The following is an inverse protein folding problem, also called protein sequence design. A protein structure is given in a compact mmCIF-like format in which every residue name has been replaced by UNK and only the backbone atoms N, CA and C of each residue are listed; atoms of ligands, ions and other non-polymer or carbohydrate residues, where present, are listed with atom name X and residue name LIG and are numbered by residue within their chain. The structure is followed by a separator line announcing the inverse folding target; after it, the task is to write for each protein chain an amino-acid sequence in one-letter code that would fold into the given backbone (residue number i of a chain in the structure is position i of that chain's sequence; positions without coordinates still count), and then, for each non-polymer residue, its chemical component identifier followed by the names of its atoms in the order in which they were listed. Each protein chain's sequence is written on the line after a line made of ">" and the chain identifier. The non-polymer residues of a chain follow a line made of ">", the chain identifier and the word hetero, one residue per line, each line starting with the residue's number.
data_IF_197871133909
#
_entry.id   IF_197871133909
#
_cell.length_a   1.000
_cell.length_b   1.000
_cell.length_c   1.000
_cell.angle_alpha   90.00
_cell.angle_beta   90.00
_cell.angle_gamma   90.00
#
_symmetry.space_group_name_H-M   'P 1'
#
loop_
_entity.id
_entity.type
_entity.pdbx_description
1 polymer ?
#
# COMPACT_ATOMS: atom_id res chain seq x y z
N UNK A 1 4.40 -23.40 -11.70
CA UNK A 1 4.23 -24.15 -13.30
C UNK A 1 2.83 -22.38 -13.68
N UNK A 2 3.45 -22.30 -15.40
CA UNK A 2 2.02 -21.01 -15.93
C UNK A 2 1.05 -22.43 -16.72
N UNK A 3 0.20 -22.08 -16.51
CA UNK A 3 -0.64 -22.49 -17.33
C UNK A 3 -1.45 -21.30 -17.83
N UNK A 4 -1.70 -21.37 -19.69
CA UNK A 4 -2.73 -20.53 -20.21
C UNK A 4 -3.90 -21.70 -20.51
N UNK A 5 -4.92 -21.24 -20.15
CA UNK A 5 -6.13 -22.40 -20.65
C UNK A 5 -7.58 -21.66 -20.93
N UNK A 6 -8.91 -22.60 -21.55
CA UNK A 6 -10.29 -21.92 -20.86
C UNK A 6 -10.60 -22.63 -19.77
N UNK A 7 -11.51 -22.23 -19.01
CA UNK A 7 -12.66 -22.58 -17.86
C UNK A 7 -13.52 -23.72 -18.72
N UNK A 8 -13.10 -25.03 -18.25
CA UNK A 8 -14.18 -25.68 -18.51
C UNK A 8 -15.27 -26.02 -17.83
N UNK A 9 -15.39 -25.84 -16.26
CA UNK A 9 -16.17 -25.87 -15.61
C UNK A 9 -15.99 -25.03 -14.27
N UNK A 10 -16.58 -24.69 -13.78
CA UNK A 10 -17.02 -24.39 -12.46
C UNK A 10 -17.38 -25.05 -10.95
N UNK A 11 -16.58 -25.20 -10.19
CA UNK A 11 -17.48 -26.11 -9.17
C UNK A 11 -17.50 -25.78 -7.76
N UNK A 12 -18.29 -26.31 -7.01
CA UNK A 12 -18.70 -25.77 -5.85
C UNK A 12 -18.45 -24.32 -5.54
N UNK A 13 -17.15 -23.83 -4.77
CA UNK A 13 -17.17 -22.59 -3.89
C UNK A 13 -15.44 -22.09 -4.35
N UNK A 14 -14.52 -22.92 -4.67
CA UNK A 14 -13.55 -22.78 -5.07
C UNK A 14 -12.54 -23.69 -6.05
N UNK A 15 -13.03 -24.24 -6.56
CA UNK A 15 -13.09 -24.88 -7.94
C UNK A 15 -13.10 -24.29 -9.12
N UNK A 16 -12.27 -25.17 -10.03
CA UNK A 16 -12.46 -25.11 -11.97
C UNK A 16 -11.57 -25.76 -12.26
N UNK A 17 -12.11 -25.94 -13.72
CA UNK A 17 -11.85 -27.04 -14.60
C UNK A 17 -11.18 -26.45 -15.96
N UNK A 18 -9.84 -27.26 -16.45
CA UNK A 18 -9.17 -26.87 -17.48
C UNK A 18 -9.36 -28.30 -18.04
N UNK A 19 -9.98 -28.49 -19.64
CA UNK A 19 -8.97 -29.58 -20.21
C UNK A 19 -7.46 -29.17 -20.72
N UNK A 20 -6.61 -30.25 -20.13
CA UNK A 20 -5.43 -30.36 -21.00
C UNK A 20 -5.17 -31.44 -21.35
N UNK A 21 -4.88 -32.10 -22.38
CA UNK A 21 -4.34 -33.47 -23.21
C UNK A 21 -5.54 -34.48 -23.15
N UNK A 22 -6.79 -33.78 -23.19
CA UNK A 22 -7.78 -34.79 -23.37
C UNK A 22 -8.59 -34.84 -21.61
N UNK A 23 -7.71 -34.77 -20.80
CA UNK A 23 -8.07 -34.75 -19.66
C UNK A 23 -8.79 -33.65 -18.69
N UNK A 24 -9.65 -33.51 -17.75
CA UNK A 24 -10.29 -32.96 -16.89
C UNK A 24 -9.27 -32.56 -15.65
N UNK A 25 -8.57 -31.71 -15.71
CA UNK A 25 -7.55 -30.99 -14.50
C UNK A 25 -8.18 -30.32 -13.83
N UNK A 26 -8.57 -30.38 -12.49
CA UNK A 26 -8.88 -29.69 -11.22
C UNK A 26 -7.90 -28.89 -10.94
N UNK A 27 -8.37 -27.10 -10.60
CA UNK A 27 -7.30 -26.10 -9.40
C UNK A 27 -8.68 -25.77 -8.59
N UNK A 28 -7.53 -25.48 -7.67
CA UNK A 28 -8.35 -24.87 -6.29
C UNK A 28 -7.86 -23.68 -6.16
N UNK A 29 -8.76 -22.67 -5.41
CA UNK A 29 -8.16 -21.02 -5.19
C UNK A 29 -8.49 -21.46 -3.42
N UNK A 30 -7.22 -20.47 -3.19
CA UNK A 30 -7.15 -20.13 -1.57
C UNK A 30 -8.35 -19.52 -1.41
N UNK A 31 -8.98 -18.90 0.23
CA UNK A 31 -9.80 -17.83 0.38
C UNK A 31 -9.57 -16.63 0.15
N UNK A 32 -8.75 -15.79 0.13
CA UNK A 32 -8.18 -14.71 -0.75
C UNK A 32 -8.66 -14.56 -2.48
N UNK A 33 -8.20 -15.65 -3.25
CA UNK A 33 -8.35 -15.77 -4.48
C UNK A 33 -9.80 -15.81 -4.82
N UNK A 34 -10.25 -16.82 -3.92
CA UNK A 34 -12.03 -16.40 -4.24
C UNK A 34 -12.45 -15.44 -4.35
N UNK A 35 -12.32 -14.64 -3.29
CA UNK A 35 -12.91 -13.60 -2.92
C UNK A 35 -12.45 -12.37 -3.88
N UNK A 36 -11.52 -12.73 -4.20
CA UNK A 36 -11.24 -11.70 -5.42
C UNK A 36 -11.51 -12.13 -6.91
N UNK A 37 -11.05 -13.00 -7.45
CA UNK A 37 -11.03 -13.74 -8.63
C UNK A 37 -12.38 -14.54 -8.93
N UNK A 38 -13.07 -15.34 -7.85
CA UNK A 38 -14.17 -16.59 -8.33
C UNK A 38 -15.34 -16.28 -9.33
N UNK A 39 -15.64 -15.10 -8.89
CA UNK A 39 -17.02 -14.39 -9.73
C UNK A 39 -16.89 -14.05 -10.74
N UNK A 40 -15.57 -14.23 -11.59
CA UNK A 40 -15.12 -13.97 -12.76
C UNK A 40 -14.43 -15.61 -13.80
N UNK A 41 -14.78 -16.29 -12.79
CA UNK A 41 -14.34 -17.47 -13.72
C UNK A 41 -15.96 -18.43 -14.19
N UNK A 42 -16.32 -18.44 -15.25
CA UNK A 42 -17.25 -18.86 -15.97
C UNK A 42 -16.81 -20.03 -17.05
N UNK A 43 -17.89 -20.68 -17.56
CA UNK A 43 -17.02 -21.28 -18.29
C UNK A 43 -17.15 -21.01 -19.55
N UNK A 44 -15.86 -20.80 -20.48
CA UNK A 44 -14.88 -20.42 -21.44
C UNK A 44 -14.34 -19.17 -21.13
N UNK A 45 -14.09 -18.67 -19.65
CA UNK A 45 -13.11 -17.77 -19.55
C UNK A 45 -12.23 -18.15 -19.68
N UNK A 46 -11.31 -17.18 -20.53
CA UNK A 46 -9.74 -17.73 -20.44
C UNK A 46 -8.91 -16.91 -19.34
N UNK A 47 -8.24 -17.95 -18.91
CA UNK A 47 -7.44 -17.95 -17.31
C UNK A 47 -5.62 -17.83 -18.06
N UNK A 48 -4.79 -17.21 -17.50
CA UNK A 48 -3.60 -17.23 -17.41
C UNK A 48 -3.03 -17.19 -16.00
N UNK A 49 -2.79 -18.76 -15.21
CA UNK A 49 -2.52 -18.86 -13.78
C UNK A 49 -1.20 -18.97 -13.78
N UNK A 50 -0.44 -19.16 -12.84
CA UNK A 50 0.25 -19.95 -12.20
C UNK A 50 0.25 -20.40 -10.98
N UNK A 51 0.31 -21.95 -10.90
CA UNK A 51 0.04 -23.33 -9.96
C UNK A 51 1.11 -23.98 -9.24
N UNK A 52 1.03 -25.10 -8.42
CA UNK A 52 1.79 -25.78 -7.79
C UNK A 52 1.62 -26.76 -8.93
N UNK A 53 2.69 -27.55 -9.38
CA UNK A 53 2.55 -28.78 -10.30
C UNK A 53 2.06 -30.15 -9.39
N UNK A 54 2.40 -30.26 -8.03
CA UNK A 54 1.91 -31.41 -7.52
C UNK A 54 0.62 -31.55 -7.08
N UNK A 55 -0.13 -31.85 -7.50
CA UNK A 55 -1.61 -31.99 -7.30
C UNK A 55 -2.00 -32.31 -5.49
N UNK A 56 -2.87 -31.83 -5.07
CA UNK A 56 -3.17 -32.19 -3.78
C UNK A 56 -5.01 -32.40 -3.23
N UNK A 57 -4.63 -33.92 -2.29
CA UNK A 57 -6.09 -34.63 -2.20
C UNK A 57 -7.02 -32.91 -1.40
N UNK A 58 -8.39 -32.77 -2.11
CA UNK A 58 -8.85 -31.16 -1.40
C UNK A 58 -10.67 -31.86 -1.73
N UNK A 59 -11.77 -31.84 -0.96
CA UNK A 59 -13.11 -32.28 -1.02
C UNK A 59 -12.91 -33.92 -1.91
N UNK A 60 -12.02 -34.40 -1.76
CA UNK A 60 -12.56 -35.86 -2.61
C UNK A 60 -11.76 -35.97 -4.09
N UNK A 61 -10.83 -34.77 -4.63
CA UNK A 61 -10.51 -34.63 -5.75
C UNK A 61 -8.80 -34.11 -5.83
N UNK A 62 -8.77 -34.78 -6.70
CA UNK A 62 -6.78 -34.06 -6.69
C UNK A 62 -7.09 -33.03 -7.65
N UNK A 63 -6.25 -31.53 -7.00
CA UNK A 63 -6.47 -30.68 -7.64
C UNK A 63 -5.22 -29.75 -7.82
N UNK A 64 -4.40 -29.05 -8.33
CA UNK A 64 -3.62 -28.13 -8.53
C UNK A 64 -4.34 -27.19 -7.59
N UNK A 65 -2.93 -26.85 -6.65
CA UNK A 65 -3.18 -24.77 -6.10
C UNK A 65 -2.76 -23.98 -6.88
N UNK A 66 -3.76 -22.76 -6.83
CA UNK A 66 -3.63 -21.88 -7.57
C UNK A 66 -2.52 -21.00 -6.61
N UNK A 67 -1.66 -20.56 -6.88
CA UNK A 67 -1.01 -19.14 -6.66
C UNK A 67 -1.37 -17.71 -6.95
N UNK A 68 -1.35 -17.47 -8.13
CA UNK A 68 -1.64 -16.23 -8.42
C UNK A 68 -2.45 -16.52 -10.16
N UNK A 69 -3.57 -15.77 -10.07
CA UNK A 69 -3.43 -15.72 -11.56
C UNK A 69 -2.90 -14.54 -12.57
N UNK A 70 -2.28 -14.63 -13.66
CA UNK A 70 -1.70 -13.82 -14.58
C UNK A 70 -2.58 -12.80 -15.02
N UNK A 71 -3.86 -13.72 -16.18
CA UNK A 71 -4.78 -12.57 -16.38
C UNK A 71 -6.08 -13.53 -16.11
N UNK A 72 -7.42 -12.78 -16.24
CA UNK A 72 -9.02 -13.44 -16.73
C UNK A 72 -9.23 -12.81 -17.80
N UNK A 73 -9.58 -13.45 -18.94
CA UNK A 73 -10.87 -12.49 -19.49
C UNK A 73 -11.84 -13.64 -20.19
N UNK A 74 -13.01 -12.97 -20.88
CA UNK A 74 -14.50 -13.84 -20.56
C UNK A 74 -14.56 -13.05 -22.23
N UNK A 75 -14.84 -14.22 -23.52
CA UNK A 75 -15.55 -13.78 -24.35
C UNK A 75 -16.65 -12.93 -24.45
N UNK A 76 -16.77 -11.97 -24.78
CA UNK A 76 -17.86 -11.17 -25.61
C UNK A 76 -17.92 -11.32 -26.91
N UNK A 77 -19.09 -10.88 -27.04
CA UNK A 77 -19.44 -10.72 -28.98
C UNK A 77 -18.21 -11.38 -30.15
N UNK A 78 -18.52 -12.01 -30.54
CA UNK A 78 -17.34 -12.26 -31.97
C UNK A 78 -16.06 -12.06 -31.45
N UNK A 79 -15.43 -11.24 -31.62
CA UNK A 79 -13.65 -11.31 -31.41
C UNK A 79 -13.66 -10.36 -30.25
N UNK A 80 -14.10 -9.81 -29.59
CA UNK A 80 -14.30 -8.79 -28.23
C UNK A 80 -14.21 -9.59 -27.30
N UNK A 81 -13.01 -9.04 -26.32
CA UNK A 81 -13.20 -10.18 -24.64
C UNK A 81 -12.77 -8.93 -24.05
N UNK A 82 -13.73 -8.91 -22.75
CA UNK A 82 -13.58 -8.50 -21.75
C UNK A 82 -12.48 -8.77 -20.81
N UNK A 83 -11.84 -7.81 -20.21
CA UNK A 83 -10.15 -8.63 -19.43
C UNK A 83 -10.87 -7.96 -18.60
N UNK A 84 -10.99 -9.05 -16.99
CA UNK A 84 -11.39 -8.70 -15.85
C UNK A 84 -9.96 -8.63 -15.08
N UNK A 85 -9.00 -8.68 -15.48
CA UNK A 85 -7.87 -8.99 -14.69
C UNK A 85 -6.70 -9.09 -15.61
N UNK A 86 -5.17 -8.50 -15.39
CA UNK A 86 -4.05 -8.91 -16.10
C UNK A 86 -3.16 -7.96 -15.56
N UNK A 87 -1.96 -8.74 -15.39
CA UNK A 87 -0.75 -8.07 -14.31
C UNK A 87 -0.57 -7.47 -15.12
N UNK A 88 -0.05 -7.86 -16.20
CA UNK A 88 0.86 -6.29 -17.31
C UNK A 88 0.66 -5.59 -17.21
N UNK A 89 -1.08 -5.45 -18.27
CA UNK A 89 -1.65 -4.28 -17.92
C UNK A 89 -1.13 -3.29 -16.51
N UNK A 90 -1.25 -3.75 -14.98
CA UNK A 90 -1.51 -2.81 -13.94
C UNK A 90 0.12 -2.91 -13.81
N UNK A 91 1.07 -3.55 -14.19
CA UNK A 91 2.95 -3.41 -14.12
C UNK A 91 2.93 -2.27 -15.27
N UNK A 92 2.40 -2.08 -16.02
CA UNK A 92 2.59 -0.85 -17.41
C UNK A 92 2.26 0.36 -16.63
N UNK A 93 0.98 0.26 -16.16
CA UNK A 93 0.40 1.72 -15.52
C UNK A 93 1.38 2.33 -14.20
N UNK A 94 1.59 0.68 -13.27
CA UNK A 94 2.35 1.61 -12.28
C UNK A 94 3.54 2.11 -12.77
N UNK A 95 3.99 1.87 -14.33
CA UNK A 95 5.74 1.66 -14.75
C UNK A 95 5.05 3.64 -15.44
N UNK A 96 4.11 3.80 -15.69
CA UNK A 96 4.01 5.05 -16.13
C UNK A 96 3.15 6.16 -15.37
N UNK A 97 2.80 5.21 -14.16
CA UNK A 97 2.58 6.69 -12.82
C UNK A 97 3.80 6.94 -12.40
N UNK A 98 4.63 6.07 -11.68
CA UNK A 98 5.96 6.26 -11.17
C UNK A 98 6.97 7.25 -12.15
N UNK A 99 6.81 7.01 -13.51
CA UNK A 99 7.84 8.49 -14.39
C UNK A 99 7.40 9.23 -14.36
N UNK A 100 5.45 9.53 -14.70
CA UNK A 100 5.63 10.82 -14.91
C UNK A 100 5.10 11.82 -13.66
N UNK A 101 4.63 11.14 -12.27
CA UNK A 101 4.73 11.97 -11.09
C UNK A 101 6.04 13.05 -11.12
N UNK A 102 5.58 14.38 -10.60
CA UNK A 102 6.22 15.45 -10.42
C UNK A 102 5.55 16.40 -9.77
N UNK A 103 6.18 18.15 -9.11
CA UNK A 103 6.64 16.71 -7.87
C UNK A 103 6.33 15.90 -7.13
N UNK A 104 6.96 15.26 -6.34
CA UNK A 104 6.50 14.22 -5.45
C UNK A 104 7.09 14.61 -3.72
N UNK A 105 6.07 14.38 -3.04
CA UNK A 105 6.20 14.84 -1.50
C UNK A 105 6.09 13.50 -0.74
N UNK A 106 7.27 12.72 -0.12
CA UNK A 106 7.17 12.02 1.13
C UNK A 106 6.53 12.34 2.41
N UNK A 107 5.30 11.87 2.80
CA UNK A 107 5.08 11.64 4.24
C UNK A 107 4.90 10.49 5.00
N UNK A 108 5.29 11.08 6.78
CA UNK A 108 4.73 9.88 7.24
C UNK A 108 4.40 10.89 8.57
N UNK A 109 3.35 10.08 9.58
CA UNK A 109 2.64 10.85 10.88
C UNK A 109 3.18 9.85 11.36
N UNK A 110 3.72 10.38 13.10
CA UNK A 110 3.15 9.68 14.25
C UNK A 110 1.97 10.28 15.06
N UNK A 111 0.93 9.15 15.99
CA UNK A 111 0.51 9.36 16.65
C UNK A 111 -0.22 8.98 17.74
N UNK A 112 -0.30 10.32 18.44
CA UNK A 112 -1.16 10.23 20.08
C UNK A 112 -1.62 8.88 19.88
N UNK A 113 -1.65 7.96 21.19
CA UNK A 113 -1.86 6.47 21.10
C UNK A 113 -2.60 6.34 22.36
N UNK A 114 -3.78 5.59 22.48
CA UNK A 114 -3.88 5.13 24.01
C UNK A 114 -3.02 4.61 24.68
N UNK A 115 -3.62 5.32 26.02
CA UNK A 115 -2.33 4.73 26.96
C UNK A 115 -2.72 3.38 27.60
N UNK A 116 -2.02 3.55 28.50
CA UNK A 116 -1.71 1.73 29.15
C UNK A 116 -2.82 1.24 30.10
N UNK A 117 -3.52 2.50 30.42
CA UNK A 117 -4.85 2.67 31.42
C UNK A 117 -6.01 2.92 30.30
N UNK A 118 -7.02 2.91 29.83
CA UNK A 118 -8.23 3.16 28.25
C UNK A 118 -8.64 4.61 28.97
N UNK A 119 -8.06 5.47 28.13
CA UNK A 119 -8.82 6.76 28.52
C UNK A 119 -10.12 6.60 27.37
N UNK A 120 -11.07 7.11 28.35
CA UNK A 120 -12.69 6.89 27.27
C UNK A 120 -12.33 7.92 26.48
N UNK A 121 -13.16 7.50 25.49
CA UNK A 121 -13.71 8.97 24.11
C UNK A 121 -12.11 8.90 23.85
N UNK A 122 -11.08 8.18 23.88
CA UNK A 122 -9.93 8.25 23.23
C UNK A 122 -9.55 8.56 21.70
N UNK A 123 -9.50 9.88 21.40
CA UNK A 123 -9.39 9.73 19.50
C UNK A 123 -7.99 10.17 19.73
N UNK A 124 -7.53 9.47 18.70
CA UNK A 124 -5.68 9.33 18.12
C UNK A 124 -6.02 10.67 17.06
N UNK A 125 -4.97 11.25 17.59
CA UNK A 125 -4.50 12.58 16.83
C UNK A 125 -2.86 12.34 16.41
N UNK A 126 -2.56 13.37 14.73
CA UNK A 126 -1.36 13.86 14.78
C UNK A 126 -0.93 14.64 15.74
N UNK A 127 0.76 13.92 15.74
CA UNK A 127 1.63 14.41 16.97
C UNK A 127 3.10 14.76 16.79
N UNK A 128 3.61 14.74 15.80
CA UNK A 128 4.57 14.32 14.52
C UNK A 128 4.04 14.28 13.03
N UNK A 129 4.94 14.80 12.03
CA UNK A 129 5.13 14.71 10.71
C UNK A 129 6.33 15.27 10.43
N UNK A 130 7.03 13.92 9.67
CA UNK A 130 8.14 14.16 8.55
C UNK A 130 7.76 14.61 7.04
N UNK A 131 8.23 15.51 6.91
CA UNK A 131 8.00 15.37 5.37
C UNK A 131 9.09 16.01 4.46
N UNK A 132 8.94 15.28 3.06
CA UNK A 132 10.56 15.09 2.21
C UNK A 132 10.09 15.58 0.86
N UNK A 133 9.95 16.74 0.08
CA UNK A 133 9.66 17.49 -0.96
C UNK A 133 10.83 17.09 -2.28
N UNK A 134 10.74 16.36 -3.27
CA UNK A 134 11.58 15.98 -4.11
C UNK A 134 11.68 16.33 -5.39
N UNK A 135 12.42 16.65 -6.73
CA UNK A 135 12.24 16.54 -7.93
C UNK A 135 11.59 14.89 -8.53
N UNK A 136 11.71 14.80 -9.94
CA UNK A 136 11.08 13.53 -10.36
C UNK A 136 12.05 12.75 -10.41
N UNK A 137 13.62 13.20 -10.18
CA UNK A 137 14.87 12.59 -10.30
C UNK A 137 15.26 12.32 -8.21
N UNK A 138 14.76 12.98 -7.42
CA UNK A 138 14.66 12.81 -6.40
C UNK A 138 15.87 13.61 -5.74
N UNK A 139 15.87 14.46 -6.45
CA UNK A 139 16.92 16.22 -5.20
C UNK A 139 15.98 16.73 -4.54
N UNK A 140 16.18 16.87 -3.54
CA UNK A 140 15.78 17.33 -2.58
C UNK A 140 15.36 18.74 -2.90
N UNK A 141 14.12 19.38 -2.35
CA UNK A 141 13.70 20.66 -2.84
C UNK A 141 13.18 21.10 -1.48
N UNK A 142 12.58 20.53 -0.65
CA UNK A 142 12.21 21.23 1.01
C UNK A 142 12.24 19.84 1.88
N UNK A 143 12.62 19.86 3.03
CA UNK A 143 12.06 19.10 3.94
C UNK A 143 11.63 19.84 5.22
N UNK A 144 10.57 19.27 5.71
CA UNK A 144 10.00 19.70 7.20
C UNK A 144 10.04 18.67 8.34
N UNK A 145 10.30 19.02 9.54
CA UNK A 145 9.64 18.29 10.24
C UNK A 145 8.84 19.02 11.57
N UNK A 146 7.82 18.32 11.87
CA UNK A 146 6.92 19.69 12.46
C UNK A 146 6.57 18.13 13.85
N UNK A 147 6.56 18.76 15.28
CA UNK A 147 6.21 18.19 16.56
C UNK A 147 4.73 19.08 16.58
N UNK A 148 3.81 18.30 17.36
CA UNK A 148 1.98 18.83 16.48
C UNK A 148 1.11 18.85 18.11
N UNK A 149 0.82 20.02 19.13
CA UNK A 149 0.15 19.18 20.07
C UNK A 149 -1.05 18.63 19.95
N UNK A 150 -1.56 17.66 20.57
CA UNK A 150 -2.93 16.96 20.20
C UNK A 150 -4.13 18.29 21.06
N UNK A 151 -5.03 18.13 20.12
CA UNK A 151 -6.34 19.09 20.62
C UNK A 151 -6.98 18.65 21.72
N UNK A 152 -7.42 17.66 21.35
CA UNK A 152 -8.62 16.89 21.98
C UNK A 152 -7.99 16.44 23.29
N UNK A 153 -6.99 15.52 23.16
CA UNK A 153 -6.27 15.47 24.53
C UNK A 153 -5.07 16.29 24.53
N UNK A 154 -4.49 16.92 24.70
CA UNK A 154 -4.22 17.82 25.03
C UNK A 154 -2.66 17.43 25.59
N UNK A 155 -2.70 16.74 26.05
CA UNK A 155 -1.15 15.81 26.73
C UNK A 155 -0.75 14.55 25.89
N UNK A 156 0.09 14.31 25.22
CA UNK A 156 0.80 12.82 25.03
C UNK A 156 0.97 12.07 25.91
N UNK A 157 0.31 10.69 25.99
CA UNK A 157 0.31 9.95 26.37
C UNK A 157 1.54 8.79 27.02
N UNK A 158 1.73 9.00 28.20
CA UNK A 158 2.97 7.65 28.45
C UNK A 158 3.97 6.75 27.58
N UNK A 159 2.40 6.13 27.02
CA UNK A 159 2.94 5.12 26.17
C UNK A 159 3.26 5.59 25.11
N UNK A 160 2.90 7.07 24.25
CA UNK A 160 3.30 6.94 22.98
C UNK A 160 4.47 7.91 23.27
N UNK A 161 4.82 8.57 24.46
CA UNK A 161 6.00 9.69 24.56
C UNK A 161 7.64 7.85 24.67
N UNK A 162 6.72 6.75 25.66
CA UNK A 162 7.83 5.59 25.25
C UNK A 162 8.42 5.41 24.10
N UNK A 163 7.40 4.72 23.29
CA UNK A 163 7.16 4.34 22.00
C UNK A 163 8.21 4.95 20.70
N UNK A 164 7.82 6.67 21.16
CA UNK A 164 8.05 7.82 19.78
C UNK A 164 9.71 7.82 20.72
N UNK A 165 9.91 7.58 22.03
CA UNK A 165 11.28 7.89 22.57
C UNK A 165 11.24 9.65 22.95
N UNK A 166 9.99 10.47 23.23
CA UNK A 166 9.59 11.73 23.42
C UNK A 166 10.34 12.37 24.30
N UNK A 167 10.93 13.67 24.35
CA UNK A 167 11.78 14.27 25.52
C UNK A 167 10.83 15.32 25.95
N UNK A 168 11.26 16.29 27.27
CA UNK A 168 10.59 17.60 26.97
C UNK A 168 11.34 18.63 25.72
N UNK A 169 12.24 18.18 24.81
CA UNK A 169 12.82 19.00 23.61
C UNK A 169 11.55 19.18 22.44
N UNK A 170 11.24 17.50 22.63
CA UNK A 170 10.15 17.51 20.99
C UNK A 170 8.88 18.39 21.93
N UNK A 171 8.26 18.40 23.18
CA UNK A 171 7.10 18.84 23.38
C UNK A 171 7.08 20.39 23.59
N UNK A 172 8.58 21.11 23.75
CA UNK A 172 8.77 21.96 24.07
C UNK A 172 8.61 23.03 22.49
N UNK A 173 9.28 22.15 21.23
CA UNK A 173 9.02 22.76 19.23
C UNK A 173 7.85 22.26 19.37
N UNK A 174 6.78 21.98 20.01
CA UNK A 174 5.32 21.62 19.03
C UNK A 174 4.89 22.74 19.27
N UNK A 175 4.25 22.63 17.55
CA UNK A 175 3.25 23.83 17.51
C UNK A 175 1.96 23.28 17.33
N UNK A 176 0.86 24.29 17.37
CA UNK A 176 -0.59 23.95 17.32
C UNK A 176 -0.99 22.63 16.01
N UNK A 177 -2.09 22.27 15.72
CA UNK A 177 -2.60 21.48 14.66
C UNK A 177 -2.59 22.31 13.30
N UNK A 178 -3.47 23.73 13.19
CA UNK A 178 -4.01 24.60 12.69
C UNK A 178 -2.21 25.11 12.52
N UNK A 179 -1.63 25.89 12.99
CA UNK A 179 -0.62 26.12 12.69
C UNK A 179 0.25 25.22 11.57
N UNK A 180 0.65 24.09 11.92
CA UNK A 180 1.25 23.17 10.98
C UNK A 180 0.14 22.86 9.84
N UNK A 181 -1.33 22.40 9.80
CA UNK A 181 -1.73 22.86 9.08
C UNK A 181 -2.21 24.18 7.93
N UNK A 182 -1.74 25.34 8.30
CA UNK A 182 -1.52 26.20 7.88
C UNK A 182 -0.26 26.28 6.75
N UNK A 183 0.90 25.68 7.24
CA UNK A 183 2.23 25.99 6.97
C UNK A 183 2.26 24.51 5.48
N UNK A 184 1.65 23.37 6.05
CA UNK A 184 1.89 22.00 5.20
C UNK A 184 1.01 22.58 3.83
N UNK A 185 -1.11 23.17 4.36
CA UNK A 185 -1.40 23.76 3.34
C UNK A 185 -1.08 24.66 1.91
N UNK A 186 -0.21 25.31 2.65
CA UNK A 186 0.62 26.41 1.78
C UNK A 186 1.62 25.60 0.75
N UNK A 187 2.19 24.86 1.39
CA UNK A 187 3.18 23.96 0.74
C UNK A 187 2.65 23.10 -0.29
N UNK A 188 1.72 22.51 0.05
CA UNK A 188 0.70 21.78 -1.11
C UNK A 188 -0.01 22.71 -2.06
N UNK A 189 -0.25 23.70 -1.78
CA UNK A 189 -0.93 24.69 -2.54
C UNK A 189 -0.10 25.22 -3.96
N UNK A 190 1.67 25.70 -3.17
CA UNK A 190 2.62 25.86 -3.96
C UNK A 190 3.21 25.18 -4.86
N UNK A 191 3.54 23.50 -4.26
CA UNK A 191 4.10 23.01 -5.38
C UNK A 191 2.71 21.60 -5.73
N UNK A 192 1.78 21.73 -5.37
CA UNK A 192 0.66 20.54 -6.12
C UNK A 192 1.34 19.17 -6.35
N UNK A 193 2.14 18.66 -4.78
CA UNK A 193 2.93 17.39 -5.28
C UNK A 193 1.73 16.40 -5.57
N UNK A 194 2.50 15.02 -5.68
CA UNK A 194 1.89 14.14 -5.45
C UNK A 194 2.43 13.15 -4.07
N UNK A 195 1.38 12.86 -3.42
CA UNK A 195 1.72 13.14 -1.87
C UNK A 195 1.62 11.37 -1.80
N UNK A 196 3.06 10.33 -1.40
CA UNK A 196 3.64 9.34 -1.24
C UNK A 196 3.57 9.01 0.34
N UNK A 197 2.58 7.93 0.52
CA UNK A 197 3.03 7.44 1.79
C UNK A 197 2.73 5.68 2.03
N UNK A 198 3.47 5.31 2.81
CA UNK A 198 3.68 3.63 3.22
C UNK A 198 2.49 3.27 3.81
N UNK A 199 1.11 2.77 2.84
CA UNK A 199 -0.29 2.36 3.73
C UNK A 199 -1.06 3.55 4.16
N UNK A 200 -2.29 2.83 4.23
CA UNK A 200 -3.66 3.65 4.55
C UNK A 200 -3.85 4.82 5.25
N UNK A 201 -2.94 4.83 6.42
CA UNK A 201 -3.16 5.22 8.28
C UNK A 201 -2.69 6.58 8.20
N UNK A 202 -1.94 7.42 7.50
CA UNK A 202 -1.54 8.37 6.95
C UNK A 202 -2.59 9.35 6.48
N UNK A 203 -3.31 8.48 5.57
CA UNK A 203 -4.08 9.28 4.79
C UNK A 203 -5.63 9.42 5.62
N UNK A 204 -5.82 8.42 6.07
CA UNK A 204 -6.89 8.42 6.98
C UNK A 204 -6.96 9.38 8.28
N UNK A 205 -5.59 9.20 8.76
CA UNK A 205 -5.03 9.57 9.86
C UNK A 205 -5.61 11.52 9.84
N UNK A 206 -4.79 11.95 8.58
CA UNK A 206 -4.95 13.59 8.51
C UNK A 206 -6.11 13.63 8.08
N UNK A 207 -7.18 12.87 7.69
CA UNK A 207 -8.27 13.91 7.06
C UNK A 207 -9.48 13.56 8.51
N UNK A 208 -9.18 12.80 9.48
CA UNK A 208 -9.68 12.58 10.82
C UNK A 208 -8.83 13.82 11.66
N UNK A 209 -7.76 14.30 11.64
CA UNK A 209 -6.98 15.18 12.51
C UNK A 209 -7.63 15.97 12.08
N UNK A 210 -7.74 16.73 10.67
CA UNK A 210 -8.37 18.08 10.19
C UNK A 210 -9.82 18.23 10.79
N UNK A 211 -10.67 16.92 10.64
CA UNK A 211 -11.96 16.90 11.49
C UNK A 211 -12.09 17.23 12.68
N UNK A 212 -11.24 16.73 13.41
CA UNK A 212 -11.69 17.11 15.39
C UNK A 212 -10.80 18.96 15.26
N UNK A 213 -9.50 19.42 14.36
CA UNK A 213 -9.15 20.63 13.94
C UNK A 213 -10.25 21.54 13.81
N UNK A 214 -11.35 21.16 13.10
CA UNK A 214 -11.90 22.15 12.10
C UNK A 214 -11.65 22.86 10.97
N UNK A 215 -10.44 22.01 10.27
CA UNK A 215 -9.34 22.28 9.14
C UNK A 215 -10.38 21.46 7.94
N UNK A 216 -10.51 22.40 6.65
CA UNK A 216 -10.94 21.77 5.54
C UNK A 216 -10.03 20.66 5.37
N UNK A 217 -10.78 19.96 4.36
CA UNK A 217 -10.18 18.24 3.94
C UNK A 217 -9.05 18.97 2.66
N UNK A 218 -7.91 18.36 2.63
CA UNK A 218 -7.00 19.12 1.68
C UNK A 218 -7.18 18.25 0.85
N UNK A 219 -7.53 18.05 -0.67
CA UNK A 219 -7.50 17.53 -1.82
C UNK A 219 -6.41 17.42 -2.47
N UNK A 220 -5.60 16.12 -1.61
CA UNK A 220 -4.04 15.25 -1.64
C UNK A 220 -3.89 14.39 -2.91
N UNK A 221 -3.10 14.49 -3.90
CA UNK A 221 -2.76 13.30 -4.61
C UNK A 221 -2.32 12.37 -4.49
N UNK A 222 -2.80 11.73 -3.47
CA UNK A 222 -2.03 10.33 -2.52
C UNK A 222 -1.70 9.51 -3.77
N UNK A 223 -0.77 8.56 -3.27
CA UNK A 223 -0.13 7.30 -4.37
C UNK A 223 -0.02 6.86 -2.69
N UNK A 224 -0.59 5.58 -2.62
CA UNK A 224 -0.02 4.32 -1.61
C UNK A 224 0.79 3.22 -2.12
N UNK A 225 2.47 3.49 -1.55
CA UNK A 225 3.64 2.75 -2.38
C UNK A 225 3.28 1.38 -2.14
N UNK A 226 2.78 1.10 -0.68
CA UNK A 226 2.77 -0.09 -0.46
C UNK A 226 2.06 -0.80 -0.93
N UNK A 227 0.71 -0.29 -1.78
CA UNK A 227 -0.30 -0.82 -2.71
C UNK A 227 0.25 -1.06 -4.33
N UNK A 228 1.06 -0.37 -4.60
CA UNK A 228 1.60 -0.06 -5.96
C UNK A 228 2.82 -1.44 -6.06
N UNK A 229 4.01 -1.47 -4.44
CA UNK A 229 4.72 -2.68 -4.73
C UNK A 229 3.49 -3.54 -4.85
N UNK A 230 2.83 -3.97 -3.71
CA UNK A 230 2.05 -5.39 -3.39
C UNK A 230 1.36 -5.56 -5.43
N UNK A 231 0.83 -4.99 -5.65
CA UNK A 231 0.55 -5.16 -6.73
C UNK A 231 1.15 -5.74 -8.16
N UNK A 232 2.26 -4.78 -8.12
CA UNK A 232 2.72 -4.84 -9.28
C UNK A 232 3.99 -6.18 -9.13
N UNK A 233 4.38 -6.73 -7.84
CA UNK A 233 4.84 -8.12 -7.38
C UNK A 233 4.09 -9.12 -7.33
N UNK A 234 2.54 -8.38 -7.37
CA UNK A 234 1.84 -9.77 -7.03
C UNK A 234 1.31 -10.40 -5.44
N UNK A 235 1.75 -9.80 -4.64
CA UNK A 235 2.66 -10.33 -3.44
C UNK A 235 1.35 -10.28 -2.68
N UNK A 236 1.25 -11.95 -1.72
CA UNK A 236 -0.12 -12.02 -0.95
C UNK A 236 0.07 -11.32 0.81
N UNK A 237 1.35 -11.14 1.32
CA UNK A 237 1.26 -10.27 2.03
C UNK A 237 1.96 -8.86 2.13
N UNK A 238 1.42 -7.90 2.76
CA UNK A 238 2.07 -6.47 2.37
C UNK A 238 3.03 -6.99 3.60
N UNK A 239 4.30 -6.10 3.11
CA UNK A 239 5.93 -6.09 3.90
C UNK A 239 6.04 -4.77 4.51
N UNK A 240 6.90 -4.63 5.57
CA UNK A 240 6.84 -3.32 6.02
C UNK A 240 8.29 -2.54 5.79
N UNK A 241 7.79 -1.07 5.58
CA UNK A 241 8.73 -0.27 5.06
C UNK A 241 10.08 -0.59 5.59
N UNK A 242 10.47 -0.70 6.56
CA UNK A 242 12.13 -0.97 6.65
C UNK A 242 12.63 -2.44 6.11
N UNK A 243 11.54 -3.37 6.01
CA UNK A 243 12.14 -4.76 5.43
C UNK A 243 12.14 -4.73 3.88
N UNK A 244 11.24 -3.92 3.47
CA UNK A 244 11.61 -3.38 1.88
C UNK A 244 12.62 -2.63 1.54
N UNK A 245 13.07 -1.49 2.47
CA UNK A 245 14.21 -1.01 2.71
C UNK A 245 15.67 -1.85 2.30
N UNK A 246 15.44 -2.68 3.41
CA UNK A 246 16.69 -3.69 3.76
C UNK A 246 16.80 -4.27 2.54
N UNK A 247 15.71 -5.01 1.51
CA UNK A 247 15.65 -6.18 0.41
C UNK A 247 16.45 -5.10 -0.69
N UNK A 248 16.23 -3.81 -0.67
CA UNK A 248 16.41 -2.78 -2.01
C UNK A 248 18.01 -2.76 -1.65
N UNK A 249 18.55 -2.54 -0.55
CA UNK A 249 19.84 -1.94 -0.03
C UNK A 249 20.72 -3.37 -0.22
N UNK A 250 19.85 -4.19 0.94
CA UNK A 250 21.32 -5.34 0.42
C UNK A 250 22.12 -4.83 2.35
N UNK A 251 21.30 -3.94 2.65
CA UNK A 251 21.85 -3.95 4.09
C UNK A 251 20.92 -3.61 5.16
N UNK A 252 21.43 -3.43 6.64
CA UNK A 252 20.33 -3.38 8.19
C UNK A 252 20.15 -1.88 8.35
N UNK A 253 18.76 -1.54 8.42
CA UNK A 253 19.04 -0.30 9.17
C UNK A 253 18.89 -0.39 10.80
N UNK A 254 19.39 0.48 11.18
CA UNK A 254 19.15 0.18 12.92
C UNK A 254 18.05 0.10 13.32
N UNK A 255 17.75 -0.15 14.65
CA UNK A 255 16.36 -0.07 14.92
C UNK A 255 15.89 0.77 14.53
N UNK A 256 14.56 0.69 14.44
CA UNK A 256 13.29 1.72 13.61
C UNK A 256 13.00 2.33 15.31
N UNK A 257 13.04 3.59 15.30
CA UNK A 257 13.19 4.83 16.74
C UNK A 257 11.65 5.48 16.25
N UNK A 258 10.53 4.77 15.38
CA UNK A 258 9.60 5.59 14.87
C UNK A 258 9.79 7.41 14.81
N UNK A 259 10.24 7.72 13.46
CA UNK A 259 10.29 8.99 13.57
C UNK A 259 9.71 9.44 12.16
N UNK A 260 9.25 10.06 11.93
CA UNK A 260 8.20 10.74 10.96
C UNK A 260 8.92 11.13 10.06
N UNK A 261 10.01 11.45 10.20
CA UNK A 261 11.02 12.19 9.40
C UNK A 261 12.15 11.08 8.22
N UNK A 262 12.66 10.36 9.77
CA UNK A 262 13.59 8.93 9.06
C UNK A 262 13.02 8.72 8.60
N UNK A 263 11.38 7.86 9.10
CA UNK A 263 10.03 7.16 7.86
C UNK A 263 10.09 7.67 6.30
N UNK A 264 9.77 9.36 6.45
CA UNK A 264 9.76 9.85 5.40
C UNK A 264 10.81 9.78 4.13
N UNK A 265 12.03 9.99 5.14
CA UNK A 265 13.02 9.41 3.96
C UNK A 265 13.23 8.17 3.17
N UNK A 266 13.27 7.07 4.52
CA UNK A 266 13.19 5.61 4.28
C UNK A 266 11.85 5.42 3.21
N UNK A 267 10.75 6.29 3.36
CA UNK A 267 9.52 6.32 2.25
C UNK A 267 9.99 6.58 0.79
N UNK A 268 11.26 7.47 0.74
CA UNK A 268 11.51 8.15 -0.60
C UNK A 268 12.52 7.29 -1.03
N UNK A 269 13.86 6.66 -0.25
CA UNK A 269 14.84 5.68 -0.76
C UNK A 269 14.02 4.32 -1.38
N UNK A 270 13.03 3.95 -0.75
CA UNK A 270 11.94 2.66 -1.19
C UNK A 270 11.70 3.04 -2.81
N UNK A 271 11.01 4.22 -2.65
CA UNK A 271 10.35 4.88 -3.95
C UNK A 271 11.55 4.76 -4.69
N UNK A 272 12.65 5.34 -4.75
CA UNK A 272 13.13 5.04 -6.05
C UNK A 272 13.99 4.37 -6.31
N UNK A 273 14.49 3.37 -5.34
CA UNK A 273 15.11 2.16 -5.65
C UNK A 273 13.94 1.16 -6.38
N UNK A 274 12.70 0.94 -5.98
CA UNK A 274 11.44 0.70 -6.30
C UNK A 274 11.33 0.72 -8.00
N UNK A 275 11.18 2.49 -8.50
CA UNK A 275 11.70 3.03 -9.13
C UNK A 275 12.18 2.68 -10.60
N UNK A 276 13.71 2.46 -10.08
CA UNK A 276 15.15 2.06 -10.49
C UNK A 276 14.75 0.55 -11.14
N UNK A 277 13.91 -0.55 -10.45
CA UNK A 277 13.91 -1.43 -10.29
C UNK A 277 12.92 -1.64 -11.53
N UNK A 278 12.05 -1.06 -11.81
CA UNK A 278 10.71 -1.52 -12.53
C UNK A 278 10.59 -0.75 -14.14
N UNK A 279 11.57 0.28 -14.02
CA UNK A 279 11.54 1.12 -14.90
C UNK A 279 13.26 0.88 -15.94
N UNK A 280 13.89 -0.55 -15.93
CA UNK A 280 15.07 -1.12 -16.81
C UNK A 280 14.39 -1.48 -18.39
#
# INVERSE_FOLDING_TARGET
>A
MQLTALVHSVEGDSFFTVIKDGRKVYFYLQKNLVKKFYKYLNKGAYVVIDYEDVPVKRKNVCAHKINHFIAISVPKYRYNRVVYYDLEVIRDGIRDLVSSINPIMFIDFEMNMQDYQAIPNFEQEIIETGMVLTNKDGAIIKIKHWYIKPTKFPRITKRAMKFLHYTNYELSKAISFRQFYKEFAQIVKEYNPYVIVWGKSDITQLKKTCQINSCPDLKLRFVNLLQLHTNYYNLKNSPGLFSMWETYTNSKLPEQKHNSLEDALVTKDVFFKFKETIIK
#
